data_IF_355481184105
#
_entry.id   IF_355481184105
#
_cell.length_a   1.000
_cell.length_b   1.000
_cell.length_c   1.000
_cell.angle_alpha   90.00
_cell.angle_beta   90.00
_cell.angle_gamma   90.00
#
_symmetry.space_group_name_H-M   'P 1'
#
loop_
_entity.id
_entity.type
_entity.pdbx_description
1 polymer ?
#
# COMPACT_ATOMS: atom_id res chain seq x y z
N UNK A 1 9.50 -13.21 -6.82
CA UNK A 1 9.82 -11.68 -6.87
C UNK A 1 10.56 -11.57 -5.13
N UNK A 2 11.87 -10.05 -5.76
CA UNK A 2 12.50 -9.95 -4.31
C UNK A 2 11.70 -8.70 -3.84
N UNK A 3 11.85 -8.05 -2.76
CA UNK A 3 11.27 -6.84 -2.04
C UNK A 3 12.09 -5.72 -2.73
N UNK A 4 12.85 -5.28 -3.26
CA UNK A 4 13.57 -4.69 -4.63
C UNK A 4 12.77 -4.24 -5.70
N UNK A 5 12.51 -5.70 -6.38
CA UNK A 5 11.73 -5.70 -7.63
C UNK A 5 10.56 -5.51 -7.60
N UNK A 6 9.92 -5.98 -6.43
CA UNK A 6 8.66 -5.19 -5.98
C UNK A 6 8.30 -3.76 -6.05
N UNK A 7 9.21 -3.41 -5.21
CA UNK A 7 9.24 -1.58 -5.02
C UNK A 7 9.56 -1.23 -6.13
N UNK A 8 10.19 -1.55 -7.16
CA UNK A 8 10.71 -1.07 -8.16
C UNK A 8 9.69 -0.99 -9.55
N UNK A 9 8.50 -2.25 -9.43
CA UNK A 9 7.83 -2.67 -9.99
C UNK A 9 6.92 -1.02 -9.68
N UNK A 10 6.37 -1.32 -8.22
CA UNK A 10 5.35 -0.25 -8.12
C UNK A 10 5.80 1.41 -8.66
N UNK A 11 7.20 1.76 -8.21
CA UNK A 11 7.20 2.92 -8.93
C UNK A 11 7.10 3.03 -10.18
N UNK A 12 8.05 1.90 -10.63
CA UNK A 12 7.57 1.82 -12.35
C UNK A 12 5.81 1.45 -12.68
N UNK A 13 5.51 1.34 -12.13
CA UNK A 13 3.64 1.44 -12.62
C UNK A 13 3.03 2.96 -12.39
N UNK A 14 3.73 3.54 -11.01
CA UNK A 14 3.14 4.84 -11.01
C UNK A 14 4.22 5.91 -12.00
N UNK A 15 5.02 5.82 -12.20
CA UNK A 15 5.47 6.23 -13.52
C UNK A 15 5.18 5.98 -14.77
N UNK A 16 3.74 5.43 -15.08
CA UNK A 16 3.49 4.76 -16.23
C UNK A 16 1.59 5.15 -15.98
N UNK A 17 1.37 6.20 -14.85
CA UNK A 17 0.07 6.58 -14.62
C UNK A 17 -0.77 4.96 -14.16
N UNK A 18 -0.50 4.31 -13.74
CA UNK A 18 -0.82 3.10 -12.86
C UNK A 18 -0.68 3.18 -11.64
N UNK A 19 -1.87 3.41 -10.73
CA UNK A 19 -1.95 3.61 -9.56
C UNK A 19 -2.56 2.69 -8.53
N UNK A 20 -2.48 1.95 -9.31
CA UNK A 20 -2.74 0.35 -8.02
C UNK A 20 -1.61 -0.19 -8.20
N UNK A 21 -1.69 -2.00 -7.41
CA UNK A 21 -0.63 -2.72 -7.69
C UNK A 21 -1.05 -3.44 -6.92
N UNK A 22 -1.05 -5.04 -6.89
CA UNK A 22 -1.64 -6.22 -6.21
C UNK A 22 -0.34 -7.06 -6.57
N UNK A 23 -0.13 -7.83 -4.85
CA UNK A 23 0.83 -8.79 -5.04
C UNK A 23 -0.02 -10.12 -3.88
N UNK A 24 0.11 -11.12 -4.59
CA UNK A 24 -0.60 -11.89 -3.73
C UNK A 24 0.02 -13.38 -3.52
N UNK A 25 0.71 -13.89 -2.46
CA UNK A 25 1.69 -14.67 -1.60
C UNK A 25 1.46 -15.80 -2.44
N UNK A 26 1.57 -17.48 -2.68
CA UNK A 26 1.25 -18.62 -2.52
C UNK A 26 0.40 -18.88 -1.21
N UNK A 27 -0.04 -18.77 -0.35
CA UNK A 27 -0.31 -18.74 1.21
C UNK A 27 -1.71 -17.82 0.47
N UNK A 28 -2.14 -17.07 0.05
CA UNK A 28 -3.44 -16.25 -0.39
C UNK A 28 -3.15 -15.09 0.17
N UNK A 29 -2.07 -14.49 0.62
CA UNK A 29 -2.20 -13.28 1.27
C UNK A 29 -2.25 -11.88 0.14
N UNK A 30 -2.73 -11.29 0.22
CA UNK A 30 -2.72 -9.84 -0.66
C UNK A 30 -2.21 -8.78 -0.01
N UNK A 31 -1.19 -8.35 -0.38
CA UNK A 31 -0.54 -6.68 -0.77
C UNK A 31 -1.07 -5.82 -1.78
N UNK A 32 -2.09 -5.09 -1.38
CA UNK A 32 -2.35 -3.76 -1.79
C UNK A 32 -2.01 -2.21 -1.92
N UNK A 33 -0.94 -1.62 -3.10
CA UNK A 33 -0.68 -0.38 -3.03
C UNK A 33 -1.69 0.11 -4.08
N UNK A 34 -2.17 1.08 -3.38
CA UNK A 34 -3.04 2.36 -4.35
C UNK A 34 -2.49 3.97 -4.01
N UNK A 35 -2.22 4.56 -5.08
CA UNK A 35 -1.05 5.70 -4.66
C UNK A 35 -1.84 6.79 -5.54
N UNK A 36 -1.72 7.96 -5.10
CA UNK A 36 -2.13 9.28 -6.01
C UNK A 36 -0.37 9.85 -6.25
N UNK A 37 0.37 8.99 -6.34
CA UNK A 37 2.04 9.72 -6.88
C UNK A 37 2.70 10.08 -5.17
N UNK A 38 2.41 10.71 -4.20
CA UNK A 38 2.67 11.10 -3.12
C UNK A 38 2.15 10.64 -2.04
N UNK A 39 1.70 9.67 -2.10
CA UNK A 39 1.11 9.05 -0.79
C UNK A 39 0.54 7.77 -1.03
N UNK A 40 0.72 7.16 -0.25
CA UNK A 40 0.64 5.36 -0.41
C UNK A 40 -1.01 4.85 0.69
N UNK A 41 -2.11 4.34 0.33
CA UNK A 41 -3.03 3.66 1.01
C UNK A 41 -2.25 1.90 0.93
N UNK A 42 -1.24 1.38 1.54
CA UNK A 42 -1.05 0.20 1.54
C UNK A 42 -1.72 -0.91 2.26
N UNK A 43 -2.44 -1.75 2.29
CA UNK A 43 -3.26 -3.00 2.28
C UNK A 43 -3.07 -4.30 2.74
N UNK A 44 -2.55 -5.01 3.65
CA UNK A 44 -2.49 -6.09 3.67
C UNK A 44 -3.52 -7.20 4.29
N UNK A 45 -3.67 -8.30 3.48
CA UNK A 45 -5.05 -8.91 3.79
C UNK A 45 -4.63 -10.54 3.79
N UNK A 46 -5.31 -11.07 4.51
CA UNK A 46 -5.19 -12.28 4.95
C UNK A 46 -5.41 -13.74 3.80
N UNK A 47 -6.69 -12.56 3.04
CA UNK A 47 -7.12 -13.67 1.67
C UNK A 47 -8.23 -12.85 1.83
N UNK A 48 -8.74 -13.12 0.21
CA UNK A 48 -10.09 -12.44 -0.60
C UNK A 48 -11.03 -12.30 1.03
N UNK A 49 -11.83 -11.30 1.08
CA UNK A 49 -12.85 -10.86 2.60
C UNK A 49 -12.37 -10.58 3.29
N UNK A 50 -11.16 -10.76 3.77
CA UNK A 50 -10.67 -10.16 4.83
C UNK A 50 -10.68 -8.58 4.85
N UNK A 51 -11.06 -7.67 5.80
CA UNK A 51 -11.09 -6.64 5.89
C UNK A 51 -9.71 -5.96 5.96
N UNK A 52 -8.58 -6.98 6.72
CA UNK A 52 -7.36 -6.73 6.74
C UNK A 52 -6.42 -5.60 7.59
N UNK A 53 -5.80 -4.85 7.44
CA UNK A 53 -4.68 -3.80 7.64
C UNK A 53 -4.09 -3.08 6.83
N UNK A 54 -3.92 -1.92 7.35
CA UNK A 54 -3.19 -0.74 6.79
C UNK A 54 -2.16 -0.19 7.12
N UNK A 55 -1.41 0.37 6.66
CA UNK A 55 -0.29 1.04 6.86
C UNK A 55 -0.93 2.39 7.10
N UNK A 56 -0.26 3.30 8.45
CA UNK A 56 -1.00 4.86 8.84
C UNK A 56 0.41 5.52 9.39
N UNK A 57 -0.30 6.96 8.68
CA UNK A 57 0.87 7.78 9.31
C UNK A 57 0.08 8.58 10.87
N UNK A 58 0.11 8.07 12.12
CA UNK A 58 0.16 8.81 13.09
C UNK A 58 0.53 10.28 13.35
N UNK A 59 -1.07 11.03 13.20
CA UNK A 59 -0.57 11.98 13.81
C UNK A 59 -0.69 13.25 12.31
N UNK A 60 -0.63 12.46 11.15
CA UNK A 60 -0.72 13.30 9.79
C UNK A 60 -2.06 13.97 9.53
N UNK A 61 -2.07 15.11 9.23
CA UNK A 61 -3.22 16.28 9.09
C UNK A 61 -3.51 16.50 7.92
N UNK A 62 -4.80 16.37 7.45
CA UNK A 62 -5.43 17.10 6.47
C UNK A 62 -6.13 15.29 5.90
N UNK A 63 -6.69 15.47 4.58
CA UNK A 63 -7.05 14.36 3.35
C UNK A 63 -6.30 14.83 1.78
N UNK A 64 -6.10 13.51 1.22
CA UNK A 64 -5.44 13.94 -0.05
C UNK A 64 -6.80 13.23 -1.08
N UNK A 65 -7.10 13.55 -2.34
CA UNK A 65 -7.38 12.95 -3.55
C UNK A 65 -6.51 12.19 -4.34
N UNK A 66 -7.08 11.43 -5.62
CA UNK A 66 -6.17 11.03 -6.70
C UNK A 66 -6.24 10.20 -6.43
N UNK A 67 -6.85 8.91 -5.75
CA UNK A 67 -6.62 7.76 -5.14
C UNK A 67 -7.43 6.71 -6.41
N UNK A 68 -6.35 6.16 -7.85
CA UNK A 68 -7.32 5.72 -8.66
C UNK A 68 -7.44 4.19 -8.35
N UNK A 69 -8.42 3.92 -7.70
CA UNK A 69 -9.13 2.29 -7.80
C UNK A 69 -9.36 1.85 -9.17
N UNK A 70 -8.70 0.34 -9.13
CA UNK A 70 -9.00 -0.24 -10.80
C UNK A 70 -10.44 -0.39 -11.36
N UNK A 71 -11.89 0.05 -11.08
CA UNK A 71 -13.08 0.38 -11.44
C UNK A 71 -13.22 1.89 -11.81
N UNK A 72 -11.72 2.48 -11.51
CA UNK A 72 -12.15 4.18 -12.43
C UNK A 72 -12.22 4.94 -11.05
N UNK A 73 -13.04 5.04 -9.66
CA UNK A 73 -13.02 5.48 -8.75
C UNK A 73 -12.27 6.25 -8.24
N UNK A 74 -11.95 7.77 -8.23
CA UNK A 74 -11.43 8.36 -7.49
C UNK A 74 -11.60 8.42 -6.04
N UNK A 75 -10.68 8.38 -5.06
CA UNK A 75 -10.98 8.31 -3.50
C UNK A 75 -10.29 9.47 -3.13
N UNK A 76 -10.89 9.84 -2.06
CA UNK A 76 -9.82 10.88 -0.51
C UNK A 76 -9.42 10.42 0.19
N UNK A 77 -8.65 10.09 1.08
CA UNK A 77 -8.01 9.78 2.13
C UNK A 77 -7.91 10.64 3.28
N UNK A 78 -8.13 9.96 4.42
CA UNK A 78 -7.56 10.97 5.38
C UNK A 78 -5.94 10.44 5.33
N UNK A 79 -4.45 11.90 5.35
CA UNK A 79 -3.28 11.03 5.69
C UNK A 79 -2.76 10.41 6.85
N UNK A 80 -3.35 11.02 7.79
CA UNK A 80 -3.27 9.84 8.79
C UNK A 80 -3.86 7.63 8.42
N UNK A 81 -4.38 7.73 7.35
CA UNK A 81 -4.80 6.24 6.68
C UNK A 81 -4.03 6.16 5.91
N UNK A 82 -2.72 7.00 5.48
CA UNK A 82 -2.41 6.46 4.28
C UNK A 82 -0.95 6.97 4.89
N UNK A 83 0.36 6.34 3.94
CA UNK A 83 1.60 6.89 3.98
C UNK A 83 2.17 7.28 2.99
N UNK A 84 3.28 7.99 3.15
CA UNK A 84 4.58 8.42 1.87
C UNK A 84 4.92 7.53 1.14
N UNK A 85 4.81 7.78 -0.48
CA UNK A 85 5.44 6.96 -1.39
C UNK A 85 5.99 5.98 -0.67
N UNK A 86 7.54 7.02 -0.59
CA UNK A 86 8.95 6.34 -0.46
C UNK A 86 9.14 5.14 0.69
N UNK A 87 8.03 5.91 1.60
CA UNK A 87 7.68 4.41 3.00
C UNK A 87 6.97 3.63 2.70
N UNK A 88 6.04 3.96 1.48
CA UNK A 88 5.20 2.69 1.20
C UNK A 88 6.12 1.59 0.43
N UNK A 89 6.81 2.08 -0.50
CA UNK A 89 8.31 1.27 -1.02
C UNK A 89 8.92 0.78 -0.32
N UNK A 90 9.11 1.47 1.48
CA UNK A 90 9.98 0.06 1.65
C UNK A 90 8.82 -0.74 2.53
N UNK A 91 8.18 -0.48 2.62
CA UNK A 91 7.08 -1.23 3.10
C UNK A 91 6.63 -2.60 2.28
N UNK A 92 6.81 -1.87 1.01
CA UNK A 92 6.10 -3.06 -0.07
C UNK A 92 7.59 -4.16 -0.14
N UNK A 93 8.59 -3.78 -0.02
CA UNK A 93 9.91 -4.68 0.21
C UNK A 93 10.47 -5.56 1.14
N UNK A 94 10.00 -4.72 2.39
CA UNK A 94 9.69 -5.68 3.35
C UNK A 94 8.98 -6.95 3.56
N UNK A 95 7.58 -6.46 3.19
CA UNK A 95 6.51 -8.05 3.47
C UNK A 95 7.14 -8.84 2.08
N UNK A 96 7.39 -7.96 0.97
CA UNK A 96 7.56 -8.78 0.30
C UNK A 96 8.81 -9.93 0.14
N UNK A 97 10.02 -9.81 1.10
CA UNK A 97 11.17 -10.40 0.92
C UNK A 97 11.02 -10.71 2.59
N UNK A 98 10.36 -10.87 3.43
CA UNK A 98 10.46 -11.25 4.86
C UNK A 98 8.60 -11.88 5.35
N UNK A 99 7.67 -11.79 4.30
CA UNK A 99 6.15 -11.83 4.78
C UNK A 99 5.33 -10.81 5.91
N UNK A 100 6.72 -10.00 6.14
CA UNK A 100 6.08 -8.41 7.46
C UNK A 100 6.44 -7.38 7.53
N UNK A 101 5.62 -6.63 7.79
CA UNK A 101 5.97 -4.87 7.53
C UNK A 101 7.08 -4.72 8.44
N UNK A 102 7.69 -3.69 8.07
CA UNK A 102 9.14 -3.24 8.83
C UNK A 102 8.83 -2.64 10.29
N UNK A 103 9.19 -3.07 11.10
CA UNK A 103 8.72 -2.75 12.66
C UNK A 103 8.48 -1.32 13.31
N UNK A 104 8.91 -0.30 12.40
CA UNK A 104 8.68 1.03 12.34
C UNK A 104 7.39 1.49 11.60
N UNK A 105 6.90 0.78 11.00
CA UNK A 105 5.61 1.08 10.00
C UNK A 105 4.63 1.11 11.09
N UNK A 106 3.44 2.00 11.51
CA UNK A 106 2.14 1.79 12.28
C UNK A 106 1.02 1.08 11.31
N UNK A 107 0.58 0.32 11.59
CA UNK A 107 -0.77 -0.25 11.24
C UNK A 107 -1.57 -0.25 11.78
N UNK A 108 -3.07 0.23 11.79
CA UNK A 108 -4.15 -0.44 11.97
C UNK A 108 -4.94 -0.96 11.44
N UNK A 109 -5.35 -2.12 12.44
CA UNK A 109 -6.23 -2.94 12.18
C UNK A 109 -8.05 -2.90 12.08
N UNK A 110 -8.31 -3.52 10.63
CA UNK A 110 -9.40 -3.04 10.12
C UNK A 110 -11.01 -4.00 10.13
N UNK A 111 -10.06 -5.21 10.91
CA UNK A 111 -11.30 -6.00 10.99
C UNK A 111 -12.41 -6.17 12.51
#
# INVERSE_FOLDING_TARGET
MTGPEAAELVSNQVGKGTLTTYFESDDGRILTVVTNGIRAMVMLLWGEGDPGEHAVTPGAVGSSDGYVLENGQVDTYEDADTVPLAEALDIVRSIIDSGTPPSEASWNVDR
#
